data_IF_823095035581
#
_entry.id   IF_823095035581
#
_cell.length_a   1.000
_cell.length_b   1.000
_cell.length_c   1.000
_cell.angle_alpha   90.00
_cell.angle_beta   90.00
_cell.angle_gamma   90.00
#
_symmetry.space_group_name_H-M   'P 1'
#
loop_
_entity.id
_entity.type
_entity.pdbx_description
1 polymer ?
#
# COMPACT_ATOMS: atom_id res chain seq x y z
N UNK A 1 -31.68 -22.94 -17.57
CA UNK A 1 -30.35 -22.89 -16.73
C UNK A 1 -29.17 -22.73 -17.75
N UNK A 2 -29.33 -23.40 -18.84
CA UNK A 2 -27.97 -23.10 -19.66
C UNK A 2 -27.40 -21.58 -20.15
N UNK A 3 -28.22 -21.05 -20.51
CA UNK A 3 -28.35 -19.64 -20.57
C UNK A 3 -27.94 -18.53 -19.77
N UNK A 4 -28.30 -19.13 -18.60
CA UNK A 4 -27.88 -18.25 -16.93
C UNK A 4 -26.40 -18.98 -17.03
N UNK A 5 -25.80 -19.84 -16.97
CA UNK A 5 -24.62 -20.35 -17.03
C UNK A 5 -23.53 -19.74 -17.69
N UNK A 6 -23.72 -19.49 -18.91
CA UNK A 6 -23.50 -19.25 -20.29
C UNK A 6 -22.99 -17.87 -20.15
N UNK A 7 -24.06 -17.01 -19.33
CA UNK A 7 -24.24 -15.40 -19.39
C UNK A 7 -22.93 -15.41 -18.37
N UNK A 8 -23.27 -15.92 -17.21
CA UNK A 8 -22.01 -16.31 -16.05
C UNK A 8 -20.73 -16.03 -16.10
N UNK A 9 -20.32 -17.49 -17.12
CA UNK A 9 -19.43 -17.60 -17.86
C UNK A 9 -18.74 -16.46 -18.36
N UNK A 10 -19.63 -16.07 -19.44
CA UNK A 10 -19.12 -14.61 -20.10
C UNK A 10 -18.75 -13.54 -19.61
N UNK A 11 -19.11 -13.33 -18.39
CA UNK A 11 -19.28 -11.80 -17.77
C UNK A 11 -17.66 -12.15 -17.08
N UNK A 12 -17.62 -13.67 -16.56
CA UNK A 12 -16.35 -13.67 -15.95
C UNK A 12 -15.00 -13.46 -17.09
N UNK A 13 -15.08 -14.06 -17.70
CA UNK A 13 -14.24 -13.70 -18.81
C UNK A 13 -13.92 -12.15 -19.40
N UNK A 14 -15.12 -11.56 -19.30
CA UNK A 14 -15.19 -10.17 -19.78
C UNK A 14 -14.66 -9.45 -18.33
N UNK A 15 -15.22 -9.48 -17.17
CA UNK A 15 -13.91 -8.80 -16.21
C UNK A 15 -12.51 -9.58 -16.26
N UNK A 16 -12.33 -10.42 -16.41
CA UNK A 16 -11.06 -11.09 -16.33
C UNK A 16 -10.04 -9.99 -17.34
N UNK A 17 -10.69 -10.32 -18.25
CA UNK A 17 -10.09 -9.49 -20.01
C UNK A 17 -9.41 -8.31 -19.56
N UNK A 18 -10.96 -7.39 -18.99
CA UNK A 18 -10.93 -6.20 -18.49
C UNK A 18 -9.69 -5.50 -17.53
N UNK A 19 -9.52 -6.42 -16.31
CA UNK A 19 -8.92 -6.53 -15.43
C UNK A 19 -6.92 -6.25 -15.85
N UNK A 20 -7.14 -7.40 -17.09
CA UNK A 20 -5.84 -7.80 -17.61
C UNK A 20 -5.52 -6.88 -18.83
N UNK A 21 -6.16 -6.30 -19.24
CA UNK A 21 -6.18 -4.55 -19.93
C UNK A 21 -5.63 -3.65 -19.36
N UNK A 22 -6.23 -3.15 -18.20
CA UNK A 22 -6.17 -2.17 -17.21
C UNK A 22 -4.73 -2.40 -17.15
N UNK A 23 -4.16 -3.37 -16.19
CA UNK A 23 -2.79 -4.01 -15.88
C UNK A 23 -1.70 -3.43 -16.73
N UNK A 24 -1.76 -3.97 -18.09
CA UNK A 24 -1.38 -4.23 -19.38
C UNK A 24 -0.99 -2.26 -19.95
N UNK A 25 -1.47 -1.73 -19.82
CA UNK A 25 -2.15 -0.43 -19.92
C UNK A 25 -1.50 0.69 -19.60
N UNK A 26 -1.48 0.33 -17.51
CA UNK A 26 -0.89 0.99 -16.90
C UNK A 26 -1.77 2.13 -16.47
N UNK A 27 -3.04 2.01 -16.41
CA UNK A 27 -4.09 3.04 -16.37
C UNK A 27 -4.51 3.17 -14.94
N UNK A 28 -4.07 2.14 -13.74
CA UNK A 28 -3.61 2.48 -12.79
C UNK A 28 -2.10 2.16 -12.50
N UNK A 29 -1.76 2.82 -11.85
CA UNK A 29 0.17 2.52 -11.87
C UNK A 29 -0.33 1.43 -10.38
N UNK A 30 1.10 0.48 -10.72
CA UNK A 30 0.60 -0.57 -9.69
C UNK A 30 1.10 0.43 -8.12
N UNK A 31 0.42 0.55 -7.39
CA UNK A 31 0.47 0.55 -6.30
C UNK A 31 1.61 -0.23 -5.04
N UNK A 32 3.19 0.09 -5.45
CA UNK A 32 3.69 -0.50 -4.32
C UNK A 32 3.44 -0.31 -3.13
N UNK A 33 2.59 -0.94 -2.40
CA UNK A 33 2.97 -0.87 -0.96
C UNK A 33 3.97 -1.68 -0.37
N UNK A 34 4.86 -0.54 -0.19
CA UNK A 34 6.36 -0.48 0.94
C UNK A 34 6.54 -2.65 0.85
N UNK A 35 7.90 -2.12 -0.60
CA UNK A 35 8.59 -3.52 -0.37
C UNK A 35 9.50 -3.49 -0.10
N UNK A 36 9.90 -2.54 0.87
CA UNK A 36 11.11 -2.17 2.08
C UNK A 36 10.19 -1.98 3.09
N UNK A 37 10.69 -1.55 4.53
CA UNK A 37 10.70 -1.20 5.76
C UNK A 37 10.67 0.63 5.80
N UNK A 38 8.92 0.56 6.63
CA UNK A 38 8.41 2.00 6.26
C UNK A 38 9.55 2.49 7.60
N UNK A 39 10.65 3.48 7.30
CA UNK A 39 10.98 4.10 7.95
C UNK A 39 10.35 5.70 8.42
N UNK A 40 10.00 5.42 9.81
CA UNK A 40 9.33 6.94 10.43
C UNK A 40 10.32 7.70 11.39
N UNK A 41 10.61 8.72 11.03
CA UNK A 41 11.22 9.79 11.77
C UNK A 41 10.56 10.77 12.35
N UNK A 42 10.70 10.90 13.49
CA UNK A 42 10.13 12.35 14.40
C UNK A 42 11.01 13.48 14.19
N UNK A 43 10.48 14.53 14.08
CA UNK A 43 11.05 15.63 13.72
C UNK A 43 10.13 16.61 14.62
N UNK A 44 11.00 17.88 14.77
CA UNK A 44 10.93 19.24 15.53
C UNK A 44 9.65 19.64 14.65
N UNK A 45 9.22 20.63 15.09
CA UNK A 45 8.03 21.76 14.52
C UNK A 45 8.15 22.16 12.87
N UNK A 46 9.96 22.69 12.60
CA UNK A 46 10.23 22.79 11.40
C UNK A 46 10.56 22.25 10.84
N UNK A 47 10.83 20.45 11.37
CA UNK A 47 11.58 19.26 10.35
C UNK A 47 12.69 19.60 9.98
N UNK A 48 13.69 20.29 11.05
CA UNK A 48 15.02 20.64 10.90
C UNK A 48 15.45 19.65 11.35
N UNK A 49 15.40 19.06 12.67
CA UNK A 49 16.18 18.53 13.59
C UNK A 49 14.98 17.12 13.92
N UNK A 50 15.53 16.08 13.27
CA UNK A 50 14.97 14.49 13.78
C UNK A 50 15.85 13.48 14.54
N UNK A 51 14.69 12.55 15.78
CA UNK A 51 15.59 11.91 16.37
C UNK A 51 16.55 11.27 15.51
N UNK A 52 17.68 10.58 16.09
CA UNK A 52 18.22 10.02 15.24
C UNK A 52 18.05 8.22 16.27
N UNK A 53 18.80 7.77 15.53
CA UNK A 53 18.44 6.18 16.46
C UNK A 53 20.13 5.97 16.58
N UNK A 54 20.86 5.90 17.81
CA UNK A 54 21.95 6.00 18.51
C UNK A 54 22.57 4.33 18.58
N UNK A 55 23.67 3.38 17.98
CA UNK A 55 23.99 2.29 17.95
C UNK A 55 24.09 2.24 19.18
N UNK A 56 23.59 2.61 20.47
CA UNK A 56 24.32 1.93 21.94
C UNK A 56 22.40 2.13 22.94
N UNK A 57 21.99 2.73 22.13
CA UNK A 57 20.63 2.77 22.93
C UNK A 57 18.79 2.60 21.89
N UNK A 58 18.81 1.17 21.73
CA UNK A 58 17.60 0.72 21.03
C UNK A 58 16.43 0.52 22.17
N UNK A 59 15.79 0.61 22.50
CA UNK A 59 15.08 -0.12 23.28
C UNK A 59 13.38 0.21 22.40
N UNK A 60 13.03 -0.92 22.10
CA UNK A 60 11.50 -0.81 21.20
C UNK A 60 10.55 -0.18 21.74
N UNK A 61 10.09 1.41 22.14
CA UNK A 61 9.20 1.85 22.72
C UNK A 61 8.23 2.56 21.85
N UNK A 62 6.98 2.25 21.93
CA UNK A 62 5.48 2.75 21.33
C UNK A 62 5.76 3.94 21.28
N UNK A 63 5.93 4.59 20.44
CA UNK A 63 5.25 6.27 20.19
C UNK A 63 3.88 6.37 20.56
N UNK A 64 3.63 7.16 21.33
CA UNK A 64 2.54 7.95 22.03
C UNK A 64 2.53 8.79 21.38
N UNK A 65 1.49 9.13 20.54
CA UNK A 65 1.50 11.16 20.59
C UNK A 65 0.38 11.12 21.50
N UNK A 66 0.34 12.26 21.67
CA UNK A 66 -0.77 12.78 22.84
C UNK A 66 -0.96 14.24 22.28
N UNK A 67 -2.29 14.07 21.76
CA UNK A 67 -2.90 15.16 21.31
C UNK A 67 -3.44 16.16 22.71
N UNK A 68 -2.80 17.69 22.27
CA UNK A 68 -3.82 18.44 22.99
C UNK A 68 -4.85 19.05 22.67
#
# INVERSE_FOLDING_TARGET
MKDKSLKILLGIIAVNLTLQTIKELGLFPTAYAQSDVQKIAICDINGQACAEIWPQVVSGNRLMLQNQ
#
